data_IF_995407894301
#
_entry.id   IF_995407894301
#
_cell.length_a   1.000
_cell.length_b   1.000
_cell.length_c   1.000
_cell.angle_alpha   90.00
_cell.angle_beta   90.00
_cell.angle_gamma   90.00
#
_symmetry.space_group_name_H-M   'P 1'
#
loop_
_entity.id
_entity.type
_entity.pdbx_description
1 polymer ?
#
# COMPACT_ATOMS: atom_id res chain seq x y z
N UNK A 1 23.03 10.39 -1.31
CA UNK A 1 21.79 10.75 -1.19
C UNK A 1 20.25 9.97 -2.08
N UNK A 2 20.86 8.87 -2.82
CA UNK A 2 19.75 8.01 -3.50
C UNK A 2 19.48 6.88 -2.58
N UNK A 3 20.14 6.22 -1.32
CA UNK A 3 19.32 5.99 -0.13
C UNK A 3 18.48 6.17 0.80
N UNK A 4 18.38 7.72 0.71
CA UNK A 4 17.22 8.77 1.13
C UNK A 4 15.78 8.89 0.35
N UNK A 5 16.09 8.66 -0.82
CA UNK A 5 14.82 8.51 -1.92
C UNK A 5 14.46 6.99 -1.39
N UNK A 6 15.47 6.03 -1.43
CA UNK A 6 14.48 4.86 -1.68
C UNK A 6 13.71 4.63 -0.54
N UNK A 7 13.76 5.28 0.65
CA UNK A 7 13.44 5.03 2.05
C UNK A 7 12.09 5.65 1.55
N UNK A 8 11.50 6.53 1.22
CA UNK A 8 10.55 7.54 0.34
C UNK A 8 9.18 6.11 -0.31
N UNK A 9 9.99 5.27 -1.05
CA UNK A 9 9.36 4.10 -1.20
C UNK A 9 8.83 2.46 -0.84
N UNK A 10 9.24 3.01 0.60
CA UNK A 10 9.20 2.12 1.90
C UNK A 10 8.04 2.27 3.01
N UNK A 11 6.79 1.97 2.31
CA UNK A 11 5.72 1.82 3.35
C UNK A 11 5.32 1.60 4.89
N UNK A 12 6.32 2.17 5.61
CA UNK A 12 6.70 1.35 7.05
C UNK A 12 5.57 1.30 8.06
N UNK A 13 4.37 2.25 7.88
CA UNK A 13 3.53 2.94 8.78
C UNK A 13 1.73 2.85 7.58
N UNK A 14 0.49 2.45 8.69
CA UNK A 14 -0.57 2.92 8.11
C UNK A 14 -0.78 4.18 7.54
N UNK A 15 -0.49 5.06 8.41
CA UNK A 15 -0.46 6.44 7.78
C UNK A 15 0.30 7.16 6.16
N UNK A 16 1.11 6.54 6.58
CA UNK A 16 1.95 6.54 5.09
C UNK A 16 1.48 6.23 3.47
N UNK A 17 0.54 4.70 3.99
CA UNK A 17 -0.17 3.91 2.90
C UNK A 17 -1.65 4.97 2.91
N UNK A 18 -2.37 5.16 4.28
CA UNK A 18 -3.29 6.59 3.56
C UNK A 18 -3.21 7.87 2.88
N UNK A 19 -1.89 8.21 3.13
CA UNK A 19 -1.39 9.17 2.62
C UNK A 19 -1.13 9.20 0.69
N UNK A 20 -0.97 7.60 0.50
CA UNK A 20 -0.78 7.30 -0.68
C UNK A 20 -1.76 7.24 -1.56
N UNK A 21 -2.46 6.34 -1.04
CA UNK A 21 -3.85 5.98 -1.35
C UNK A 21 -4.71 7.27 -1.60
N UNK A 22 -5.08 8.39 -0.72
CA UNK A 22 -5.42 9.65 -0.62
C UNK A 22 -4.46 10.24 -1.70
N UNK A 23 -3.54 10.36 -2.26
CA UNK A 23 -2.86 10.98 -3.51
C UNK A 23 -3.35 10.38 -4.71
N UNK A 24 -3.44 9.04 -4.53
CA UNK A 24 -3.57 7.98 -5.89
C UNK A 24 -5.09 8.36 -6.11
N UNK A 25 -5.97 8.43 -5.30
CA UNK A 25 -7.56 8.47 -4.88
C UNK A 25 -7.79 10.08 -5.90
N UNK A 26 -6.77 11.38 -5.20
CA UNK A 26 -7.08 13.11 -5.58
C UNK A 26 -7.22 12.85 -7.21
N UNK A 27 -5.61 11.99 -7.79
CA UNK A 27 -5.21 11.65 -9.26
C UNK A 27 -6.72 10.98 -10.27
N UNK A 28 -7.25 10.19 -9.81
CA UNK A 28 -8.04 9.39 -10.08
C UNK A 28 -9.04 10.41 -10.59
N UNK A 29 -9.47 10.76 -9.37
CA UNK A 29 -10.83 11.94 -9.34
C UNK A 29 -10.51 12.78 -10.47
N UNK A 30 -9.28 13.72 -10.49
CA UNK A 30 -9.28 14.83 -11.32
C UNK A 30 -9.21 14.20 -12.86
N UNK A 31 -8.53 12.97 -12.82
CA UNK A 31 -8.56 12.43 -14.55
C UNK A 31 -9.75 11.48 -14.86
N UNK A 32 -10.75 11.15 -13.91
CA UNK A 32 -11.91 10.26 -14.06
C UNK A 32 -13.02 12.08 -14.43
N UNK A 33 -12.88 12.74 -13.83
CA UNK A 33 -13.89 13.88 -14.05
C UNK A 33 -13.63 14.51 -15.93
N UNK A 34 -12.13 14.39 -16.25
CA UNK A 34 -12.15 14.88 -17.29
C UNK A 34 -12.40 13.60 -18.24
N UNK A 35 -13.13 12.22 -18.50
CA UNK A 35 -13.71 11.23 -18.97
C UNK A 35 -15.03 11.83 -19.06
N UNK A 36 -15.85 12.21 -17.92
CA UNK A 36 -17.13 12.88 -17.56
C UNK A 36 -17.68 13.89 -19.06
N UNK A 37 -16.39 14.83 -18.99
CA UNK A 37 -16.90 15.79 -20.23
C UNK A 37 -16.03 15.22 -21.40
N UNK A 38 -15.46 14.52 -21.64
CA UNK A 38 -15.19 14.44 -22.92
C UNK A 38 -15.76 13.51 -23.91
N UNK A 39 -16.15 12.30 -23.06
CA UNK A 39 -17.13 11.11 -23.27
C UNK A 39 -18.66 11.23 -22.94
N UNK A 40 -19.30 11.77 -23.16
CA UNK A 40 -20.84 12.41 -22.62
C UNK A 40 -21.19 10.85 -22.89
N UNK A 41 -21.92 9.96 -22.12
CA UNK A 41 -22.51 8.94 -21.88
C UNK A 41 -22.14 8.11 -21.14
N UNK A 42 -22.36 6.19 -21.42
CA UNK A 42 -22.32 5.08 -20.67
C UNK A 42 -20.46 4.82 -20.21
N UNK A 43 -20.16 5.63 -21.76
CA UNK A 43 -18.74 5.13 -21.51
C UNK A 43 -18.34 6.00 -20.32
N UNK A 44 -18.10 7.35 -20.73
CA UNK A 44 -17.59 8.11 -19.40
C UNK A 44 -17.77 7.62 -18.18
N UNK A 45 -18.56 7.41 -17.86
CA UNK A 45 -18.93 6.74 -16.38
C UNK A 45 -18.58 5.57 -15.53
N UNK A 46 -18.11 4.92 -16.78
CA UNK A 46 -17.66 2.99 -16.58
C UNK A 46 -15.89 3.58 -17.29
N UNK A 47 -15.52 4.51 -17.73
CA UNK A 47 -14.27 4.79 -17.60
C UNK A 47 -14.15 5.25 -16.24
N UNK A 48 -15.11 6.09 -15.38
CA UNK A 48 -14.63 6.85 -14.20
C UNK A 48 -15.04 5.73 -13.31
N UNK A 49 -15.52 5.18 -13.54
CA UNK A 49 -15.40 4.01 -12.64
C UNK A 49 -14.50 2.88 -12.07
N UNK A 50 -13.98 2.94 -13.49
CA UNK A 50 -12.76 1.96 -13.81
C UNK A 50 -11.59 2.53 -13.37
N UNK A 51 -11.68 4.10 -13.07
CA UNK A 51 -10.40 4.93 -12.61
C UNK A 51 -10.30 4.85 -10.77
N UNK A 52 -11.63 4.90 -10.62
CA UNK A 52 -12.11 4.44 -9.21
C UNK A 52 -11.97 3.51 -8.92
N UNK A 53 -11.85 2.40 -9.39
CA UNK A 53 -11.81 1.07 -8.92
C UNK A 53 -10.40 0.65 -9.08
N UNK A 54 -9.63 1.34 -9.84
CA UNK A 54 -8.45 0.86 -9.88
C UNK A 54 -7.72 1.26 -8.04
N UNK A 55 -8.12 1.87 -8.16
CA UNK A 55 -7.69 3.15 -6.82
C UNK A 55 -8.05 2.18 -5.30
N UNK A 56 -9.17 1.17 -5.72
CA UNK A 56 -9.77 0.50 -4.39
C UNK A 56 -8.68 -0.64 -4.57
N UNK A 57 -8.48 -1.07 -5.31
CA UNK A 57 -7.61 -2.84 -5.65
C UNK A 57 -6.15 -1.93 -5.21
N UNK A 58 -5.92 -0.84 -5.49
CA UNK A 58 -4.71 -0.46 -4.84
C UNK A 58 -4.34 -0.35 -3.90
N UNK A 59 -5.11 0.16 -3.31
CA UNK A 59 -5.46 0.65 -2.13
C UNK A 59 -5.49 -0.78 -0.83
N UNK A 60 -6.50 -1.59 -1.14
CA UNK A 60 -6.55 -3.00 -0.66
C UNK A 60 -4.89 -3.95 -0.70
N UNK A 61 -4.40 -4.12 -1.91
CA UNK A 61 -2.98 -4.61 -2.21
C UNK A 61 -1.89 -3.72 -0.97
N UNK A 62 -2.05 -2.35 -0.92
CA UNK A 62 -0.97 -1.73 -0.07
C UNK A 62 -1.03 -1.57 1.24
N UNK A 63 -2.37 -1.86 2.20
CA UNK A 63 -2.84 -2.40 2.89
C UNK A 63 -2.48 -3.90 3.47
N UNK A 64 -2.77 -4.52 2.82
CA UNK A 64 -2.26 -6.08 2.75
C UNK A 64 -0.79 -6.26 2.91
N UNK A 65 0.02 -5.52 2.22
CA UNK A 65 1.43 -5.63 2.03
C UNK A 65 1.98 -4.93 3.44
N UNK A 66 1.34 -4.05 3.96
CA UNK A 66 1.87 -3.37 5.69
C UNK A 66 1.69 -4.61 6.74
N UNK A 67 0.47 -5.39 6.14
CA UNK A 67 0.10 -6.69 7.19
C UNK A 67 1.38 -7.99 7.34
N UNK A 68 1.29 -7.79 6.08
CA UNK A 68 2.40 -9.31 5.83
C UNK A 68 3.98 -8.81 6.48
N UNK A 69 4.42 -7.42 5.91
CA UNK A 69 5.55 -6.88 6.44
C UNK A 69 5.87 -7.06 7.93
N UNK A 70 4.84 -6.45 8.78
CA UNK A 70 4.53 -6.60 10.15
C UNK A 70 4.67 -8.41 10.70
N UNK A 71 3.57 -8.70 9.72
CA UNK A 71 3.84 -10.61 10.14
C UNK A 71 5.23 -11.01 10.11
N UNK A 72 6.06 -10.88 8.80
CA UNK A 72 7.71 -11.54 8.70
C UNK A 72 8.54 -10.64 9.78
N UNK A 73 7.96 -9.69 10.13
CA UNK A 73 8.99 -9.25 11.29
C UNK A 73 8.64 -9.81 12.61
N UNK A 74 7.51 -10.16 12.93
CA UNK A 74 7.27 -10.78 13.83
C UNK A 74 7.82 -12.32 14.08
N UNK A 75 7.66 -13.30 13.14
CA UNK A 75 7.78 -14.10 12.92
C UNK A 75 9.63 -14.48 13.15
N UNK A 76 10.30 -13.58 12.45
CA UNK A 76 12.23 -13.29 12.68
C UNK A 76 12.44 -13.05 13.87
N UNK A 77 11.47 -12.50 14.76
CA UNK A 77 12.22 -12.17 16.09
C UNK A 77 11.41 -13.23 16.96
N UNK A 78 10.27 -13.95 16.83
CA UNK A 78 10.07 -14.88 17.29
C UNK A 78 10.78 -16.42 17.07
N UNK A 79 11.84 -16.57 15.73
CA UNK A 79 12.36 -17.54 15.43
C UNK A 79 13.96 -16.99 16.28
N UNK A 80 14.57 -15.85 16.82
CA UNK A 80 15.46 -15.62 17.04
C UNK A 80 15.59 -15.56 18.90
N UNK A 81 14.37 -15.19 19.14
CA UNK A 81 13.87 -15.35 20.62
C UNK A 81 13.79 -17.12 21.00
N UNK A 82 13.12 -17.70 20.28
CA UNK A 82 13.30 -19.32 20.41
C UNK A 82 14.71 -20.26 20.39
N UNK A 83 15.42 -19.64 19.30
CA UNK A 83 17.04 -19.94 18.84
C UNK A 83 17.94 -19.40 20.13
N UNK A 84 17.42 -18.50 20.83
CA UNK A 84 18.27 -17.42 22.23
C UNK A 84 17.59 -18.60 23.64
N UNK A 85 16.49 -19.13 23.66
CA UNK A 85 15.59 -20.03 24.71
C UNK A 85 16.56 -21.32 24.28
N UNK A 86 16.74 -22.10 23.37
CA UNK A 86 17.49 -23.01 23.07
C UNK A 86 19.01 -22.98 23.18
N UNK A 87 19.39 -21.55 23.18
CA UNK A 87 20.81 -21.31 23.89
C UNK A 87 20.90 -21.50 25.06
N UNK A 88 20.31 -20.80 25.80
CA UNK A 88 20.03 -20.91 27.61
C UNK A 88 19.88 -21.58 28.20
N UNK A 89 18.59 -22.50 27.61
CA UNK A 89 18.44 -24.23 27.95
C UNK A 89 19.50 -25.09 28.06
N UNK A 90 20.64 -25.11 27.08
CA UNK A 90 21.89 -25.97 26.93
C UNK A 90 23.38 -25.64 27.84
N UNK A 91 23.31 -24.24 28.59
CA UNK A 91 24.64 -23.86 29.33
C UNK A 91 24.26 -23.84 30.43
#
# INVERSE_FOLDING_TARGET
>A
MLRKIGRLFTIKTHWEAYMIIYALALGAIERGSVYLTQFPGWGGRLLFLACTGAVFMAGAKILDCIKYEKAAKQQALAVEAADETERREAA
#
